data_IF_165890384292
#
_entry.id   IF_165890384292
#
_cell.length_a   1.000
_cell.length_b   1.000
_cell.length_c   1.000
_cell.angle_alpha   90.00
_cell.angle_beta   90.00
_cell.angle_gamma   90.00
#
_symmetry.space_group_name_H-M   'P 1'
#
loop_
_entity.id
_entity.type
_entity.pdbx_description
1 polymer ?
#
# COMPACT_ATOMS: atom_id res chain seq x y z
N UNK A 1 -16.31 1.44 -12.57
CA UNK A 1 -16.66 2.23 -13.35
C UNK A 1 -17.08 3.22 -12.84
N UNK A 2 -18.83 3.18 -11.95
CA UNK A 2 -20.14 4.07 -11.89
C UNK A 2 -18.54 5.37 -10.82
N UNK A 3 -18.32 4.46 -9.89
CA UNK A 3 -17.82 5.53 -9.14
C UNK A 3 -16.73 6.76 -9.84
N UNK A 4 -15.25 6.00 -10.45
CA UNK A 4 -14.47 6.69 -10.81
C UNK A 4 -15.04 7.96 -11.77
N UNK A 5 -16.14 7.30 -12.51
CA UNK A 5 -16.95 8.54 -13.59
C UNK A 5 -18.16 9.16 -12.36
N UNK A 6 -18.25 9.21 -11.16
CA UNK A 6 -18.96 9.90 -10.68
C UNK A 6 -18.31 11.05 -9.73
N UNK A 7 -16.78 10.87 -9.43
CA UNK A 7 -15.77 11.60 -9.12
C UNK A 7 -15.58 12.67 -10.06
N UNK A 8 -14.96 11.94 -11.08
CA UNK A 8 -14.69 13.10 -12.59
C UNK A 8 -15.76 13.74 -12.57
N UNK A 9 -17.07 13.39 -12.74
CA UNK A 9 -18.07 14.28 -12.87
C UNK A 9 -18.62 15.49 -11.92
N UNK A 10 -18.14 15.41 -10.76
CA UNK A 10 -18.74 15.91 -10.14
C UNK A 10 -17.60 16.52 -8.89
N UNK A 11 -16.37 15.97 -8.80
CA UNK A 11 -14.96 16.25 -7.96
C UNK A 11 -13.82 16.20 -9.18
N UNK A 12 -13.47 16.69 -9.93
CA UNK A 12 -12.53 17.02 -11.05
C UNK A 12 -11.16 17.48 -10.60
N UNK A 13 -11.44 17.56 -9.29
CA UNK A 13 -10.24 18.17 -8.70
C UNK A 13 -9.57 17.13 -8.09
N UNK A 14 -10.00 16.25 -7.37
CA UNK A 14 -9.67 15.25 -6.71
C UNK A 14 -8.99 14.18 -7.52
N UNK A 15 -7.92 13.83 -7.01
CA UNK A 15 -7.10 12.47 -7.23
C UNK A 15 -7.67 11.40 -6.60
N UNK A 16 -8.28 10.64 -7.34
CA UNK A 16 -8.32 9.48 -7.32
C UNK A 16 -7.55 8.13 -7.52
N UNK A 17 -7.41 6.91 -6.62
CA UNK A 17 -6.68 5.95 -6.75
C UNK A 17 -7.44 5.04 -6.72
N UNK A 18 -7.21 3.72 -7.51
CA UNK A 18 -8.48 2.58 -7.02
C UNK A 18 -6.99 1.45 -6.89
N UNK A 19 -7.46 0.74 -5.78
CA UNK A 19 -6.34 0.17 -4.77
C UNK A 19 -6.27 -1.13 -5.64
N UNK A 20 -4.60 -1.52 -6.58
CA UNK A 20 -4.37 -2.30 -7.17
C UNK A 20 -3.86 -3.83 -6.65
N UNK A 21 -3.81 -3.74 -5.26
CA UNK A 21 -2.55 -4.87 -4.39
C UNK A 21 -1.37 -4.21 -4.24
N UNK A 22 -0.70 -5.39 -4.39
CA UNK A 22 1.03 -5.68 -3.97
C UNK A 22 1.91 -5.99 -4.96
N UNK A 23 3.36 -5.52 -4.64
CA UNK A 23 4.25 -5.96 -5.71
C UNK A 23 4.37 -7.77 -6.02
N UNK A 24 3.14 -8.62 -5.34
CA UNK A 24 3.54 -9.73 -5.87
C UNK A 24 2.19 -10.28 -6.31
N UNK A 25 1.38 -9.42 -6.76
CA UNK A 25 0.09 -10.06 -7.65
C UNK A 25 0.57 -10.08 -9.22
N UNK A 26 0.11 -11.36 -10.03
CA UNK A 26 0.01 -11.35 -11.40
C UNK A 26 -0.71 -10.03 -11.99
N UNK A 27 0.44 -9.56 -12.89
CA UNK A 27 0.14 -7.67 -13.26
C UNK A 27 -1.13 -7.92 -14.74
N UNK A 28 -0.97 -9.02 -14.99
CA UNK A 28 -2.37 -9.06 -16.29
C UNK A 28 -3.56 -9.01 -15.64
N UNK A 29 -3.54 -9.99 -14.27
CA UNK A 29 -4.90 -10.06 -13.82
C UNK A 29 -5.29 -9.04 -12.93
N UNK A 30 -4.59 -8.50 -12.43
CA UNK A 30 -4.53 -7.08 -11.48
C UNK A 30 -5.01 -5.91 -12.50
N UNK A 31 -4.11 -6.16 -14.02
CA UNK A 31 -4.79 -4.81 -14.95
C UNK A 31 -6.19 -4.80 -15.39
N UNK A 32 -6.83 -5.80 -15.67
CA UNK A 32 -8.28 -6.43 -16.06
C UNK A 32 -9.24 -6.33 -14.89
N UNK A 33 -8.55 -6.21 -13.70
CA UNK A 33 -9.23 -5.90 -12.45
C UNK A 33 -9.62 -4.33 -12.21
N UNK A 34 -8.64 -3.78 -12.02
CA UNK A 34 -8.56 -2.20 -12.12
C UNK A 34 -9.10 -1.45 -13.48
N UNK A 35 -9.04 -2.13 -14.87
CA UNK A 35 -9.80 -1.44 -15.91
C UNK A 35 -11.05 -1.66 -15.81
N UNK A 36 -11.80 -2.55 -14.99
CA UNK A 36 -12.90 -3.22 -14.79
C UNK A 36 -13.75 -2.65 -13.71
N UNK A 37 -12.81 -2.34 -13.05
CA UNK A 37 -13.17 -0.60 -11.75
C UNK A 37 -13.00 0.14 -12.10
N UNK A 38 -12.66 0.84 -13.41
CA UNK A 38 -12.69 2.01 -14.17
C UNK A 38 -11.60 3.03 -13.66
N UNK A 39 -10.46 2.39 -13.85
CA UNK A 39 -9.01 3.03 -13.45
C UNK A 39 -9.23 4.32 -14.49
N UNK A 40 -9.85 3.70 -15.56
CA UNK A 40 -9.39 5.09 -16.66
C UNK A 40 -10.13 6.67 -16.13
N UNK A 41 -10.78 6.34 -15.38
CA UNK A 41 -11.56 7.93 -14.63
C UNK A 41 -11.06 8.35 -13.56
N UNK A 42 -9.79 7.41 -13.31
CA UNK A 42 -8.94 8.06 -11.96
C UNK A 42 -7.21 8.32 -12.08
N UNK A 43 -7.03 8.80 -11.69
CA UNK A 43 -5.57 9.35 -11.50
C UNK A 43 -4.84 8.35 -11.83
N UNK A 44 -5.08 7.31 -10.77
CA UNK A 44 -3.98 5.74 -11.36
C UNK A 44 -4.16 5.03 -10.09
N UNK A 45 -3.41 4.18 -9.36
CA UNK A 45 -3.88 3.13 -8.34
C UNK A 45 -3.06 3.20 -7.37
N UNK A 46 -3.19 2.97 -6.20
CA UNK A 46 -2.91 2.82 -5.05
C UNK A 46 -1.93 1.28 -4.52
N UNK A 47 -1.29 1.02 -4.23
CA UNK A 47 -0.47 -0.12 -3.89
C UNK A 47 -0.33 -0.16 -2.29
N UNK A 48 0.05 -1.28 -1.76
CA UNK A 48 1.15 -1.85 -0.67
C UNK A 48 -0.23 -1.28 0.45
N UNK A 49 -1.34 -1.01 -0.06
CA UNK A 49 -2.67 -0.95 1.20
C UNK A 49 -2.77 -1.90 2.07
N UNK A 50 -2.72 -2.12 3.54
CA UNK A 50 -2.41 -3.02 4.05
C UNK A 50 -1.56 -4.21 4.29
N UNK A 51 -0.31 -4.27 3.42
CA UNK A 51 0.26 -4.77 2.59
C UNK A 51 1.87 -4.68 3.72
N UNK A 52 2.86 -5.38 3.01
CA UNK A 52 3.84 -4.74 3.89
C UNK A 52 5.51 -4.91 2.86
N UNK A 53 5.28 -4.70 1.60
CA UNK A 53 5.79 -5.00 0.55
C UNK A 53 7.10 -3.26 0.68
N UNK A 54 8.46 -3.82 0.82
CA UNK A 54 8.93 -2.45 0.91
C UNK A 54 9.27 -1.49 -0.53
N UNK A 55 9.29 -0.36 -0.06
CA UNK A 55 8.85 0.66 -1.11
C UNK A 55 9.61 0.45 -2.91
N UNK A 56 10.99 0.12 -2.45
CA UNK A 56 11.65 -0.54 -3.68
C UNK A 56 10.77 -1.49 -4.91
N UNK A 57 10.91 -2.97 -3.77
CA UNK A 57 10.00 -3.80 -4.79
C UNK A 57 8.50 -3.23 -4.93
N UNK A 58 7.46 -2.59 -4.42
CA UNK A 58 6.41 -2.11 -4.75
C UNK A 58 6.48 -1.39 -6.18
N UNK A 59 7.36 -0.12 -5.81
CA UNK A 59 7.69 0.53 -7.03
C UNK A 59 8.32 0.10 -8.35
N UNK A 60 9.10 -0.75 -8.29
CA UNK A 60 9.47 -1.34 -9.64
C UNK A 60 8.63 -2.77 -9.96
N UNK A 61 7.36 -3.17 -9.26
CA UNK A 61 6.23 -3.40 -9.48
C UNK A 61 5.36 -2.72 -10.13
N UNK A 62 5.23 -1.92 -9.43
CA UNK A 62 4.32 -0.79 -10.01
C UNK A 62 4.69 0.42 -11.20
N UNK A 63 6.01 0.37 -11.77
CA UNK A 63 6.65 0.75 -12.48
C UNK A 63 6.16 -0.28 -13.84
N UNK A 64 6.46 -1.24 -13.41
CA UNK A 64 5.93 -1.96 -14.93
C UNK A 64 4.20 -2.27 -14.98
N UNK A 65 3.51 -2.30 -14.27
CA UNK A 65 2.48 -2.51 -14.18
C UNK A 65 1.85 -0.67 -14.82
N UNK A 66 2.09 0.32 -14.59
CA UNK A 66 2.22 1.25 -15.64
C UNK A 66 2.03 1.42 -16.94
N UNK A 67 3.31 0.16 -17.60
CA UNK A 67 3.42 -0.30 -18.85
C UNK A 67 2.13 -1.39 -19.39
N UNK A 68 2.02 -2.37 -18.18
CA UNK A 68 0.98 -3.06 -18.39
C UNK A 68 -0.42 -2.39 -18.85
N UNK A 69 -1.07 -1.80 -18.13
CA UNK A 69 -1.99 -0.55 -18.53
C UNK A 69 -1.63 -0.18 -19.86
N UNK A 70 -0.39 0.70 -19.99
CA UNK A 70 -0.34 1.04 -21.59
C UNK A 70 -0.70 0.38 -22.49
N UNK A 71 0.34 -1.05 -22.42
CA UNK A 71 -0.05 -1.91 -23.48
C UNK A 71 -1.72 -2.17 -23.83
N UNK A 72 -2.48 -2.14 -22.55
CA UNK A 72 -4.11 -2.50 -22.46
C UNK A 72 -5.08 -1.11 -22.83
N UNK A 73 -4.19 -0.14 -23.52
CA UNK A 73 -4.96 1.08 -23.79
C UNK A 73 -5.13 1.42 -22.81
N UNK A 74 -4.84 2.22 -21.65
CA UNK A 74 -4.93 2.97 -20.50
C UNK A 74 -3.63 3.63 -19.99
N UNK A 75 -2.95 4.23 -20.71
CA UNK A 75 -2.14 5.06 -20.80
C UNK A 75 -2.00 6.49 -19.48
N UNK A 76 -0.98 7.15 -19.16
CA UNK A 76 -0.86 8.32 -18.31
C UNK A 76 -1.26 7.89 -17.23
N UNK A 77 -1.20 6.85 -16.28
CA UNK A 77 -1.75 6.33 -14.94
C UNK A 77 -0.34 6.60 -14.06
N UNK A 78 -0.59 7.03 -12.89
CA UNK A 78 0.05 7.10 -11.48
C UNK A 78 -0.09 6.61 -10.69
N UNK A 79 0.72 6.09 -9.40
CA UNK A 79 0.64 5.71 -8.71
C UNK A 79 1.42 6.02 -6.85
N UNK A 80 0.59 5.63 -5.54
CA UNK A 80 0.53 6.14 -4.72
C UNK A 80 1.09 4.52 -3.78
N UNK A 81 2.27 4.85 -2.77
CA UNK A 81 2.47 3.68 -2.03
C UNK A 81 2.27 3.40 -0.71
N UNK A 82 1.34 2.95 0.10
CA UNK A 82 1.45 2.60 1.26
C UNK A 82 2.59 2.19 2.03
N UNK A 83 3.25 3.82 2.92
CA UNK A 83 4.53 3.31 3.61
C UNK A 83 4.52 3.38 4.77
N UNK A 84 2.84 2.80 5.61
CA UNK A 84 2.32 2.88 6.57
C UNK A 84 3.44 1.47 7.59
N UNK A 85 3.60 0.63 6.80
CA UNK A 85 3.86 -0.60 7.40
C UNK A 85 5.24 -1.69 6.57
N UNK A 86 5.74 -0.82 5.84
CA UNK A 86 6.92 -1.29 5.04
C UNK A 86 8.00 -0.75 5.30
N UNK A 87 8.48 -0.40 6.26
CA UNK A 87 10.02 0.13 6.45
C UNK A 87 10.84 -1.03 6.90
N UNK A 88 10.91 -1.83 6.82
CA UNK A 88 11.70 -3.11 6.81
C UNK A 88 10.89 -4.39 6.22
N UNK A 89 11.77 -5.00 5.45
CA UNK A 89 11.40 -6.47 4.93
C UNK A 89 10.97 -7.27 5.86
N UNK A 90 9.68 -7.80 5.85
CA UNK A 90 9.45 -8.29 7.11
C UNK A 90 10.11 -9.76 6.69
N UNK A 91 10.58 -10.08 8.29
CA UNK A 91 11.48 -11.12 8.89
C UNK A 91 10.12 -12.13 9.55
N UNK A 92 10.41 -13.27 8.74
CA UNK A 92 9.21 -14.51 9.11
C UNK A 92 9.12 -15.52 8.47
N UNK A 93 9.27 -16.83 9.10
CA UNK A 93 8.74 -18.10 8.08
C UNK A 93 7.67 -17.61 6.94
N UNK A 94 8.51 -18.14 5.76
CA UNK A 94 7.13 -18.01 5.03
C UNK A 94 6.32 -19.83 5.45
N UNK A 95 5.05 -19.09 6.00
CA UNK A 95 3.89 -19.93 6.37
C UNK A 95 3.18 -21.22 5.20
N UNK A 96 3.99 -22.33 4.96
CA UNK A 96 3.56 -23.09 4.20
C UNK A 96 2.11 -22.82 3.69
N UNK A 97 0.94 -22.10 4.08
CA UNK A 97 -0.27 -22.28 4.29
C UNK A 97 -0.52 -20.61 3.47
N UNK A 98 0.99 -19.34 3.52
CA UNK A 98 0.88 -18.73 2.90
C UNK A 98 -0.39 -17.44 3.68
N UNK A 99 -0.88 -17.70 4.91
CA UNK A 99 -1.93 -17.02 5.62
C UNK A 99 -0.88 -15.85 6.54
N UNK A 100 -1.11 -14.95 6.57
CA UNK A 100 -0.60 -13.79 7.24
C UNK A 100 0.75 -13.28 7.57
N UNK A 101 1.87 -12.87 7.05
CA UNK A 101 2.88 -12.66 7.37
C UNK A 101 2.76 -10.99 7.69
N UNK A 102 1.61 -10.25 6.90
CA UNK A 102 1.40 -9.24 7.42
C UNK A 102 0.20 -8.82 8.25
N UNK A 103 -0.22 -9.30 8.77
CA UNK A 103 -1.55 -9.73 9.92
C UNK A 103 -0.73 -9.53 11.24
N UNK A 104 -1.05 -8.30 11.73
CA UNK A 104 -0.89 -8.02 13.22
C UNK A 104 0.76 -8.19 13.42
N UNK A 105 1.87 -7.94 12.17
CA UNK A 105 2.91 -8.40 12.55
C UNK A 105 3.94 -7.41 13.12
N UNK A 106 4.25 -8.27 14.44
CA UNK A 106 5.30 -7.05 15.38
C UNK A 106 6.64 -6.99 14.98
N UNK A 107 6.77 -7.67 13.56
CA UNK A 107 8.49 -6.90 12.81
C UNK A 107 8.64 -6.30 12.16
N UNK A 108 6.92 -5.70 11.52
CA UNK A 108 6.78 -4.86 10.49
C UNK A 108 7.43 -3.73 11.23
N UNK A 109 7.46 -2.09 10.18
CA UNK A 109 8.07 -1.05 10.51
C UNK A 109 7.50 0.31 9.92
N UNK A 110 7.09 1.00 10.20
CA UNK A 110 6.85 2.26 10.10
C UNK A 110 7.97 2.26 8.90
N UNK A 111 7.56 2.75 7.81
CA UNK A 111 8.00 3.40 6.56
C UNK A 111 7.90 4.87 6.10
N UNK A 112 8.79 5.35 5.05
CA UNK A 112 8.96 6.95 4.99
C UNK A 112 7.41 7.37 5.06
N UNK A 113 7.93 8.59 5.92
CA UNK A 113 6.35 9.54 6.29
C UNK A 113 5.91 9.98 4.97
N UNK A 114 4.39 10.41 4.78
CA UNK A 114 3.63 10.93 4.01
C UNK A 114 4.25 11.74 3.08
N UNK A 115 4.46 11.91 1.87
CA UNK A 115 4.91 12.71 0.95
C UNK A 115 4.80 12.63 -0.36
N UNK A 116 5.19 14.03 -0.92
CA UNK A 116 5.40 13.52 -2.37
C UNK A 116 6.71 13.48 -2.54
N UNK A 117 7.95 13.71 -2.28
CA UNK A 117 9.14 13.55 -2.80
C UNK A 117 9.63 12.00 -2.85
N UNK A 118 8.82 11.43 -3.75
CA UNK A 118 9.39 10.42 -4.52
C UNK A 118 9.98 9.88 -4.98
N UNK A 119 10.57 8.22 -5.62
CA UNK A 119 11.65 7.47 -6.17
C UNK A 119 11.28 7.43 -7.41
N UNK A 120 9.63 6.75 -7.42
CA UNK A 120 9.62 6.39 -8.70
C UNK A 120 8.76 7.55 -9.94
N UNK A 121 9.09 7.14 -11.13
CA UNK A 121 8.84 8.08 -11.95
C UNK A 121 7.61 8.26 -12.23
N UNK A 122 6.67 7.55 -11.89
CA UNK A 122 5.00 7.66 -12.25
C UNK A 122 4.23 7.14 -10.33
N UNK A 123 5.40 7.37 -8.92
CA UNK A 123 4.82 7.91 -7.94
C UNK A 123 4.38 9.17 -8.09
N UNK A 124 3.37 9.11 -7.41
CA UNK A 124 2.69 10.60 -7.07
C UNK A 124 3.23 11.14 -5.42
N UNK A 125 2.95 9.98 -4.66
CA UNK A 125 3.09 10.23 -3.32
C UNK A 125 3.32 8.65 -2.72
N UNK A 126 4.31 8.80 -1.34
CA UNK A 126 3.85 7.46 -0.42
C UNK A 126 2.96 8.19 0.35
N UNK A 127 2.23 7.48 1.25
CA UNK A 127 0.93 7.57 1.98
C UNK A 127 1.06 6.54 3.07
N UNK A 128 0.29 6.97 4.49
CA UNK A 128 0.03 5.82 5.14
C UNK A 128 -1.39 5.69 5.59
N UNK A 129 -2.04 5.18 4.29
CA UNK A 129 -3.57 5.03 4.03
C UNK A 129 -3.76 3.55 4.96
N UNK A 130 -3.43 2.81 5.66
CA UNK A 130 -3.61 1.70 6.61
C UNK A 130 -3.08 2.54 7.84
N UNK A 131 -4.10 2.86 8.55
CA UNK A 131 -3.54 3.38 10.27
C UNK A 131 -2.39 2.81 11.20
N UNK A 132 -1.64 3.21 11.28
CA UNK A 132 -0.48 2.32 12.14
C UNK A 132 -1.14 2.16 13.00
N UNK A 133 -1.13 0.84 13.90
CA UNK A 133 -1.30 0.35 14.91
C UNK A 133 -3.07 0.26 15.03
N UNK A 134 -3.95 0.03 14.05
CA UNK A 134 -5.13 -0.55 13.48
C UNK A 134 -4.66 -1.89 13.60
N UNK A 135 -5.37 -2.43 14.11
CA UNK A 135 -5.22 -4.62 14.12
C UNK A 135 -6.09 -5.06 12.81
N UNK A 136 -5.72 -5.73 12.45
CA UNK A 136 -5.92 -6.54 11.07
C UNK A 136 -6.57 -7.73 11.38
N UNK A 137 -7.17 -8.18 12.46
CA UNK A 137 -8.29 -8.92 13.20
C UNK A 137 -7.23 -9.66 14.11
N UNK A 138 -8.15 -10.38 14.53
CA UNK A 138 -7.97 -11.94 15.53
C UNK A 138 -6.63 -13.03 14.56
N UNK A 139 -5.48 -12.40 14.17
CA UNK A 139 -4.58 -13.19 13.98
C UNK A 139 -3.69 -14.38 15.01
N UNK A 140 -3.40 -13.57 16.19
CA UNK A 140 -2.95 -14.48 17.58
C UNK A 140 -4.03 -14.71 18.54
N UNK A 141 -3.93 -15.46 19.67
CA UNK A 141 -4.86 -15.11 20.72
C UNK A 141 -4.31 -14.03 21.10
N UNK A 142 -5.46 -12.97 22.00
CA UNK A 142 -5.27 -11.64 22.47
C UNK A 142 -5.30 -10.41 21.28
N UNK A 143 -4.97 -10.56 20.35
CA UNK A 143 -5.32 -9.17 19.15
C UNK A 143 -6.92 -9.00 19.44
N UNK A 144 -6.88 -7.61 19.52
CA UNK A 144 -7.97 -6.91 18.80
C UNK A 144 -9.18 -7.39 17.47
N UNK A 145 -10.40 -7.40 17.24
CA UNK A 145 -11.12 -7.64 16.26
C UNK A 145 -10.13 -6.42 15.04
N UNK A 146 -10.75 -6.63 13.99
CA UNK A 146 -10.50 -5.62 13.02
C UNK A 146 -11.10 -4.29 13.02
N UNK A 147 -10.07 -3.45 12.67
CA UNK A 147 -10.44 -1.76 12.80
C UNK A 147 -10.49 -1.04 13.96
N UNK A 148 -9.63 -1.93 15.31
CA UNK A 148 -9.61 -1.68 16.34
C UNK A 148 -8.05 -0.89 16.59
N UNK A 149 -8.26 -0.33 17.47
CA UNK A 149 -6.62 0.26 17.76
C UNK A 149 -5.83 -0.69 18.59
N UNK A 150 -4.70 -1.03 18.19
CA UNK A 150 -3.86 -2.18 18.83
C UNK A 150 -2.60 -1.22 19.51
N UNK A 151 -2.28 -0.83 20.44
CA UNK A 151 -1.38 -0.10 21.09
C UNK A 151 0.16 -0.36 21.02
N UNK A 152 0.40 -1.61 21.54
CA UNK A 152 1.10 -2.55 21.88
C UNK A 152 1.84 -2.70 20.78
N UNK A 153 1.34 -2.69 19.66
CA UNK A 153 1.22 -3.04 17.96
C UNK A 153 1.85 -1.60 17.37
N UNK A 154 1.09 -0.45 18.03
CA UNK A 154 1.55 0.71 17.48
C UNK A 154 3.02 1.34 17.74
N UNK A 155 3.67 0.96 18.82
CA UNK A 155 4.50 1.42 20.34
C UNK A 155 5.41 0.40 19.07
N UNK A 156 5.59 -0.94 18.79
CA UNK A 156 6.35 -1.84 18.07
C UNK A 156 6.60 -1.38 16.90
N UNK A 157 5.62 -1.16 16.10
CA UNK A 157 5.68 -1.08 14.58
C UNK A 157 6.54 0.76 14.45
N UNK A 158 6.19 0.89 15.29
CA UNK A 158 7.18 2.83 15.27
C UNK A 158 8.61 2.47 15.93
N UNK A 159 9.00 1.68 17.13
CA UNK A 159 10.28 1.51 17.58
C UNK A 159 10.78 0.95 16.57
N UNK A 160 10.37 -0.06 16.10
CA UNK A 160 10.88 -0.81 15.00
C UNK A 160 12.01 0.40 13.50
N UNK A 161 10.75 1.04 12.83
CA UNK A 161 11.11 2.28 11.99
C UNK A 161 11.96 3.19 12.95
N UNK A 162 12.19 3.29 14.09
CA UNK A 162 13.60 4.34 14.63
C UNK A 162 14.08 3.40 14.12
N UNK A 163 14.36 2.35 14.70
CA UNK A 163 15.55 1.31 14.60
C UNK A 163 16.11 1.11 13.32
N UNK A 164 15.21 0.71 12.36
CA UNK A 164 15.62 0.96 10.87
C UNK A 164 15.66 2.33 10.17
N UNK A 165 15.81 3.56 11.02
CA UNK A 165 16.11 4.90 10.58
C UNK A 165 15.33 5.42 9.49
N UNK A 166 14.02 4.31 9.78
CA UNK A 166 13.00 5.46 8.33
C UNK A 166 12.23 6.24 8.76
N UNK A 167 12.22 6.49 10.14
CA UNK A 167 11.42 7.56 10.81
C UNK A 167 12.91 7.95 12.19
N UNK A 168 12.85 9.10 12.54
CA UNK A 168 13.06 9.95 13.57
C UNK A 168 12.33 10.07 14.55
N UNK A 169 12.45 9.67 15.60
CA UNK A 169 11.77 10.68 17.15
C UNK A 169 11.92 11.99 16.84
N UNK A 170 10.48 12.74 17.17
CA UNK A 170 10.72 14.10 17.56
C UNK A 170 11.14 14.51 19.09
N UNK A 171 11.90 15.39 18.83
CA UNK A 171 12.56 16.13 20.14
C UNK A 171 11.49 17.22 21.12
#
# INVERSE_FOLDING_TARGET
TYVGQKFQDNNPNAALYIHAGSGQLDQEAAADAVIDGGIKYMRGFAMNVSSSGTTPVEEEWAEQFVKTLEAKGVAGKHYVVDTSRNGVALQGDSNPGGKFLTCNNPTAAVGTRPTSNTTGAHADAYVWAKPVGESDGVCHPGDPDAGKFFPDLAVKVVQNGVTAGTIEYWE
#
